data_IF_518200331200
#
_entry.id   IF_518200331200
#
_cell.length_a   1.000
_cell.length_b   1.000
_cell.length_c   1.000
_cell.angle_alpha   90.00
_cell.angle_beta   90.00
_cell.angle_gamma   90.00
#
_symmetry.space_group_name_H-M   'P 1'
#
loop_
_entity.id
_entity.type
_entity.pdbx_description
1 polymer ?
#
# COMPACT_ATOMS: atom_id res chain seq x y z
N UNK A 1 2.84 -24.28 1.83
CA UNK A 1 3.18 -23.91 0.38
C UNK A 1 4.36 -22.68 0.51
N UNK A 2 5.46 -22.60 -0.59
CA UNK A 2 6.74 -21.70 -0.72
C UNK A 2 6.30 -20.75 -1.57
N UNK A 3 6.23 -19.58 -1.45
CA UNK A 3 5.65 -18.31 -1.99
C UNK A 3 6.97 -17.65 -2.79
N UNK A 4 6.76 -18.04 -4.29
CA UNK A 4 8.04 -17.55 -5.23
C UNK A 4 7.83 -16.33 -5.65
N UNK A 5 8.37 -14.82 -5.11
CA UNK A 5 8.15 -13.63 -5.45
C UNK A 5 8.45 -12.99 -6.82
N UNK A 6 7.81 -12.59 -7.78
CA UNK A 6 8.09 -11.74 -8.82
C UNK A 6 8.43 -10.82 -9.04
N UNK A 7 8.74 -9.91 -9.66
CA UNK A 7 9.09 -8.32 -9.41
C UNK A 7 7.85 -7.74 -10.30
N UNK A 8 7.53 -6.68 -10.19
CA UNK A 8 6.90 -5.77 -10.92
C UNK A 8 7.83 -5.37 -12.71
N UNK A 9 7.02 -5.49 -13.41
CA UNK A 9 7.29 -5.36 -14.86
C UNK A 9 7.67 -3.53 -14.72
N UNK A 10 8.76 -2.63 -15.60
CA UNK A 10 8.54 -1.36 -15.42
C UNK A 10 7.12 -0.92 -16.53
N UNK A 11 7.17 -1.70 -17.42
CA UNK A 11 5.96 -1.77 -18.13
C UNK A 11 4.14 -1.45 -17.30
N UNK A 12 4.15 -2.34 -16.12
CA UNK A 12 3.10 -2.24 -15.36
C UNK A 12 3.14 -1.37 -14.77
N UNK A 13 4.38 -0.73 -13.81
CA UNK A 13 4.41 0.35 -13.34
C UNK A 13 3.93 1.55 -14.27
N UNK A 14 4.30 1.64 -15.36
CA UNK A 14 3.94 2.62 -15.83
C UNK A 14 2.44 3.08 -15.99
N UNK A 15 2.40 1.49 -16.76
CA UNK A 15 0.68 1.43 -17.15
C UNK A 15 -0.38 1.58 -15.99
N UNK A 16 0.29 1.09 -14.81
CA UNK A 16 -0.35 1.64 -13.70
C UNK A 16 -0.91 3.26 -12.99
N UNK A 17 0.09 3.98 -13.37
CA UNK A 17 0.56 5.23 -13.00
C UNK A 17 0.00 6.11 -14.44
N UNK A 18 -0.17 5.76 -15.32
CA UNK A 18 -1.08 6.50 -16.34
C UNK A 18 -2.65 5.89 -15.96
N UNK A 19 -3.31 4.96 -15.79
CA UNK A 19 -4.04 4.76 -15.36
C UNK A 19 -4.74 5.00 -14.17
N UNK A 20 -4.00 5.34 -13.06
CA UNK A 20 -4.49 6.09 -11.81
C UNK A 20 -4.48 8.03 -12.27
N UNK A 21 -3.26 8.41 -13.14
CA UNK A 21 -3.16 9.70 -13.03
C UNK A 21 -2.71 10.36 -12.18
N UNK A 22 -2.50 11.88 -12.01
CA UNK A 22 -2.84 12.86 -10.31
C UNK A 22 -3.24 12.01 -9.45
N UNK A 23 -3.26 11.66 -8.20
CA UNK A 23 -3.83 11.83 -7.08
C UNK A 23 -4.88 12.92 -6.23
N UNK A 24 -4.54 13.79 -6.35
CA UNK A 24 -5.16 14.98 -6.09
C UNK A 24 -6.46 15.44 -6.98
N UNK A 25 -6.69 14.65 -8.04
CA UNK A 25 -7.76 14.57 -9.43
C UNK A 25 -8.83 14.21 -9.16
N UNK A 26 -8.57 12.83 -8.37
CA UNK A 26 -9.45 11.86 -8.32
C UNK A 26 -8.94 10.65 -7.15
N UNK A 27 -9.06 11.07 -5.75
CA UNK A 27 -8.28 10.14 -4.95
C UNK A 27 -9.44 8.68 -5.05
N UNK A 28 -10.30 8.74 -5.26
CA UNK A 28 -11.44 7.40 -5.59
C UNK A 28 -11.18 6.68 -6.89
N UNK A 29 -10.55 6.74 -7.70
CA UNK A 29 -9.72 6.36 -9.02
C UNK A 29 -9.12 6.02 -8.43
N UNK A 30 -7.91 6.51 -7.70
CA UNK A 30 -6.38 6.24 -7.68
C UNK A 30 -6.50 4.39 -6.24
N UNK A 31 -7.61 4.54 -5.43
CA UNK A 31 -7.77 3.55 -4.80
C UNK A 31 -8.48 2.10 -5.01
N UNK A 32 -9.50 2.60 -6.60
CA UNK A 32 -9.91 1.33 -7.00
C UNK A 32 -8.77 0.53 -7.92
N UNK A 33 -7.45 1.27 -8.46
CA UNK A 33 -6.83 1.10 -8.95
C UNK A 33 -5.22 -0.06 -8.16
N UNK A 34 -5.10 0.66 -6.87
CA UNK A 34 -4.84 0.25 -6.00
C UNK A 34 -5.09 -1.04 -5.22
N UNK A 35 -6.34 -1.00 -5.40
CA UNK A 35 -7.62 -2.25 -4.59
C UNK A 35 -7.16 -3.20 -6.21
N UNK A 36 -6.88 -3.22 -6.97
CA UNK A 36 -6.94 -3.84 -8.13
C UNK A 36 -5.74 -4.81 -8.14
N UNK A 37 -4.58 -4.02 -7.85
CA UNK A 37 -3.15 -4.64 -7.62
C UNK A 37 -2.77 -5.26 -6.64
N UNK A 38 -3.58 -4.79 -5.60
CA UNK A 38 -3.38 -5.66 -4.05
C UNK A 38 -4.00 -7.25 -4.92
N UNK A 39 -5.13 -7.34 -5.07
CA UNK A 39 -5.74 -8.42 -5.26
C UNK A 39 -5.17 -9.34 -6.66
N UNK A 40 -4.06 -8.90 -7.65
CA UNK A 40 -3.80 -9.75 -8.59
C UNK A 40 -1.78 -10.00 -8.30
N UNK A 41 -1.88 -9.02 -7.82
CA UNK A 41 -0.29 -8.99 -7.55
C UNK A 41 -0.14 -9.97 -6.26
N UNK A 42 -0.66 -9.78 -5.37
CA UNK A 42 -0.66 -10.11 -3.93
C UNK A 42 0.70 -9.65 -3.13
N UNK A 43 1.19 -8.45 -3.18
CA UNK A 43 2.35 -7.80 -2.96
C UNK A 43 2.55 -7.81 -1.43
N UNK A 44 3.97 -7.74 -1.12
CA UNK A 44 4.61 -7.85 0.47
C UNK A 44 4.67 -6.34 0.52
N UNK A 45 5.07 -6.05 1.63
CA UNK A 45 5.17 -4.64 2.31
C UNK A 45 6.04 -3.61 1.52
N UNK A 46 7.12 -4.33 0.67
CA UNK A 46 8.06 -3.75 0.17
C UNK A 46 7.41 -3.39 -1.69
N UNK A 47 6.67 -4.22 -2.06
CA UNK A 47 5.84 -3.90 -3.01
C UNK A 47 4.79 -3.03 -3.09
N UNK A 48 4.10 -3.05 -1.68
CA UNK A 48 3.25 -2.45 -1.51
C UNK A 48 3.79 -0.60 -1.39
N UNK A 49 5.43 -0.47 -0.86
CA UNK A 49 5.66 0.59 -0.74
C UNK A 49 5.45 1.24 -2.58
N UNK A 50 6.36 0.07 -3.20
CA UNK A 50 6.96 0.51 -4.88
C UNK A 50 5.56 1.41 -5.47
N UNK A 51 4.28 0.26 -5.21
CA UNK A 51 3.15 1.06 -5.10
C UNK A 51 2.46 1.75 -5.41
N UNK A 52 3.32 2.49 -4.18
CA UNK A 52 2.74 3.35 -3.58
C UNK A 52 3.50 4.88 -4.31
N UNK A 53 4.70 4.76 -3.83
CA UNK A 53 5.33 5.61 -5.00
C UNK A 53 5.89 5.84 -6.52
N UNK A 54 4.81 4.93 -6.70
CA UNK A 54 4.61 4.88 -8.42
C UNK A 54 3.34 5.69 -8.28
N UNK A 55 2.40 5.77 -7.73
CA UNK A 55 0.94 5.57 -7.44
C UNK A 55 0.65 7.35 -7.20
N UNK A 56 1.16 7.68 -6.18
CA UNK A 56 0.99 8.54 -5.26
C UNK A 56 2.16 9.44 -5.55
N UNK A 57 2.20 10.84 -5.01
CA UNK A 57 3.90 11.51 -5.23
C UNK A 57 4.34 11.70 -3.74
N UNK A 58 5.58 11.76 -3.88
CA UNK A 58 6.11 11.37 -2.18
C UNK A 58 5.67 12.61 -1.00
N UNK A 59 4.97 13.91 -1.60
CA UNK A 59 3.87 14.70 -0.62
C UNK A 59 2.58 14.59 -0.13
N UNK A 60 1.92 13.72 -1.35
CA UNK A 60 0.70 12.88 -0.98
C UNK A 60 0.70 11.96 -0.49
N UNK A 61 1.76 11.16 -0.46
CA UNK A 61 2.28 9.61 0.24
C UNK A 61 2.10 10.00 1.75
N UNK A 62 2.65 11.09 2.27
CA UNK A 62 2.91 11.21 3.62
C UNK A 62 1.29 12.43 3.72
N UNK A 63 0.43 13.17 3.00
CA UNK A 63 -0.58 13.65 3.37
C UNK A 63 -1.50 11.88 3.48
N UNK A 64 -1.51 11.21 2.79
CA UNK A 64 -2.48 9.87 2.66
C UNK A 64 -2.33 9.22 4.27
N UNK A 65 -0.65 8.99 4.54
CA UNK A 65 -0.05 8.28 5.56
C UNK A 65 -0.93 8.92 6.93
N UNK A 66 -0.77 10.08 6.77
CA UNK A 66 -0.99 10.88 8.17
C UNK A 66 -2.67 10.95 7.98
N UNK A 67 -3.63 11.67 6.93
CA UNK A 67 -4.83 11.56 7.10
C UNK A 67 -5.42 10.11 7.75
N UNK A 68 -5.03 8.82 6.71
CA UNK A 68 -5.17 7.34 7.33
C UNK A 68 -5.13 7.02 8.86
N UNK A 69 -3.78 7.57 9.32
CA UNK A 69 -3.87 7.09 10.85
C UNK A 69 -4.33 8.12 11.92
N UNK A 70 -4.79 9.37 11.57
CA UNK A 70 -5.64 10.73 12.48
C UNK A 70 -6.91 9.58 11.79
N UNK A 71 -7.68 9.47 10.86
CA UNK A 71 -8.58 8.58 10.91
C UNK A 71 -8.89 7.12 11.83
N UNK A 72 -8.05 6.20 11.77
CA UNK A 72 -7.82 5.10 12.79
C UNK A 72 -7.95 5.35 13.72
N UNK A 73 -7.46 6.45 14.57
CA UNK A 73 -6.93 6.98 15.69
C UNK A 73 -8.24 7.13 16.24
N UNK A 74 -9.11 7.82 15.14
CA UNK A 74 -10.27 9.10 15.65
C UNK A 74 -11.28 7.58 16.06
N UNK A 75 -11.44 6.65 14.98
CA UNK A 75 -12.47 5.61 14.95
C UNK A 75 -12.20 4.47 15.81
N UNK A 76 -11.40 4.46 16.33
CA UNK A 76 -10.97 3.14 17.44
C UNK A 76 -10.41 2.21 16.74
N UNK A 77 -10.63 2.11 15.27
CA UNK A 77 -10.33 0.95 14.41
C UNK A 77 -8.95 0.15 14.78
N UNK A 78 -8.46 0.41 15.48
CA UNK A 78 -7.06 -0.05 14.55
C UNK A 78 -6.62 -0.49 16.37
N UNK A 79 -6.55 -1.68 16.87
CA UNK A 79 -5.21 -2.08 18.16
C UNK A 79 -4.11 -2.08 17.94
N UNK A 80 -3.42 -1.21 18.81
CA UNK A 80 -2.03 -1.06 18.45
C UNK A 80 -1.49 0.30 18.31
N UNK A 81 -0.34 0.67 18.23
CA UNK A 81 0.30 1.94 17.99
C UNK A 81 -0.04 2.36 16.38
N UNK A 82 0.13 3.46 16.10
CA UNK A 82 0.19 3.52 14.29
C UNK A 82 1.01 3.61 13.64
N UNK A 83 2.65 3.56 13.96
CA UNK A 83 3.53 3.14 13.83
C UNK A 83 3.66 1.08 13.55
N UNK A 84 2.89 0.69 14.56
CA UNK A 84 2.72 -0.62 13.98
C UNK A 84 1.68 -1.25 13.12
N UNK A 85 0.96 -0.27 12.63
CA UNK A 85 -0.25 -0.42 11.46
C UNK A 85 0.06 -0.02 10.25
N UNK A 86 0.66 1.32 10.37
CA UNK A 86 1.49 1.91 8.98
C UNK A 86 2.75 2.51 9.53
N UNK A 87 3.67 1.10 9.51
CA UNK A 87 5.14 1.72 9.32
C UNK A 87 5.58 2.23 8.51
N UNK A 88 6.21 3.42 9.53
CA UNK A 88 6.94 4.38 7.99
C UNK A 88 8.28 4.14 6.91
N UNK A 89 8.82 2.69 7.74
CA UNK A 89 10.05 1.93 7.46
C UNK A 89 9.60 1.01 7.34
N UNK A 90 10.42 -0.20 6.91
CA UNK A 90 10.72 -1.61 6.84
C UNK A 90 10.08 -2.62 8.29
N UNK A 91 8.99 -3.14 7.98
CA UNK A 91 8.29 -4.09 9.42
C UNK A 91 9.12 -5.27 9.48
N UNK A 92 9.86 -6.21 8.72
CA UNK A 92 10.88 -7.27 8.66
C UNK A 92 9.34 -7.82 7.84
N UNK A 93 8.51 -7.90 7.85
CA UNK A 93 7.16 -8.86 7.40
C UNK A 93 7.53 -9.88 6.98
N UNK A 94 7.51 -11.16 7.20
CA UNK A 94 8.13 -12.78 6.59
C UNK A 94 6.68 -12.99 5.81
N UNK A 95 6.22 -13.26 4.86
CA UNK A 95 5.01 -13.89 3.98
C UNK A 95 4.86 -15.23 4.40
N UNK A 96 5.88 -15.97 4.75
CA UNK A 96 6.80 -17.04 4.95
C UNK A 96 6.34 -17.76 6.32
N UNK A 97 6.41 -16.75 7.59
CA UNK A 97 6.04 -17.04 9.22
C UNK A 97 5.50 -16.49 9.46
N UNK A 98 4.70 -14.71 9.03
CA UNK A 98 4.27 -14.15 9.21
C UNK A 98 2.47 -14.22 9.61
N UNK A 99 2.10 -14.65 10.64
CA UNK A 99 0.19 -14.99 10.41
C UNK A 99 -0.23 -13.50 10.15
N UNK A 100 -0.10 -13.11 8.47
CA UNK A 100 -1.35 -12.19 8.19
C UNK A 100 -2.51 -12.57 9.45
N UNK A 101 -3.01 -11.30 10.08
CA UNK A 101 -4.05 -11.66 10.39
C UNK A 101 -5.36 -11.42 9.91
N UNK A 102 -5.80 -13.15 9.41
CA UNK A 102 -7.09 -13.48 8.84
C UNK A 102 -7.54 -13.89 10.06
N UNK A 103 -8.50 -13.33 10.02
CA UNK A 103 -9.74 -13.02 11.25
C UNK A 103 -10.75 -14.69 10.59
#
# INVERSE_FOLDING_TARGET
>A
PVYVKIPFSPSDLVTWKASAGPYREDPGKVARIMETIIKTQNPDWDDIQVILDTLVDSTEKQMVLRMRAEEDVRTWTVAGTIDQNFPTGDPQWDPNRDKICRD
#
